data_IF_940676211551
#
_entry.id   IF_940676211551
#
_cell.length_a   1.000
_cell.length_b   1.000
_cell.length_c   1.000
_cell.angle_alpha   90.00
_cell.angle_beta   90.00
_cell.angle_gamma   90.00
#
_symmetry.space_group_name_H-M   'P 1'
#
loop_
_entity.id
_entity.type
_entity.pdbx_description
1 polymer ?
#
# COMPACT_ATOMS: atom_id res chain seq x y z
N UNK A 1 28.36 6.69 0.55
CA UNK A 1 27.66 5.81 1.00
C UNK A 1 26.43 6.91 1.11
N UNK A 2 25.33 7.17 0.37
CA UNK A 2 23.95 7.86 0.43
C UNK A 2 23.14 6.84 1.18
N UNK A 3 22.33 7.25 2.45
CA UNK A 3 21.78 6.22 3.02
C UNK A 3 20.48 6.12 2.53
N UNK A 4 20.11 5.38 1.95
CA UNK A 4 18.65 5.75 1.05
C UNK A 4 18.17 5.69 2.40
N UNK A 5 16.88 6.77 2.36
CA UNK A 5 15.56 7.28 3.37
C UNK A 5 14.57 6.86 2.68
N UNK A 6 14.61 5.21 3.04
CA UNK A 6 13.57 4.21 2.45
C UNK A 6 12.17 4.70 3.04
N UNK A 7 11.62 4.87 4.18
CA UNK A 7 11.04 5.47 4.59
C UNK A 7 10.01 6.88 3.81
N UNK A 8 11.31 7.89 3.39
CA UNK A 8 10.45 8.31 2.64
C UNK A 8 10.82 8.16 0.93
N UNK A 9 11.05 7.26 0.48
CA UNK A 9 11.12 6.56 -0.84
C UNK A 9 9.46 5.66 -0.65
N UNK A 10 8.88 5.15 0.41
CA UNK A 10 7.85 4.52 0.35
C UNK A 10 6.78 4.59 0.04
N UNK A 11 6.75 5.87 0.16
CA UNK A 11 5.62 6.97 -0.31
C UNK A 11 5.02 7.18 -1.89
N UNK A 12 6.32 6.60 -2.66
CA UNK A 12 5.88 6.70 -4.17
C UNK A 12 6.59 5.18 -4.49
N UNK A 13 7.71 4.55 -4.24
CA UNK A 13 7.43 2.80 -4.12
C UNK A 13 6.81 1.68 -3.76
N UNK A 14 6.26 1.87 -2.47
CA UNK A 14 5.16 1.28 -2.50
C UNK A 14 3.65 1.48 -3.38
N UNK A 15 2.95 2.17 -3.76
CA UNK A 15 2.05 2.26 -5.02
C UNK A 15 2.70 1.86 -6.25
N UNK A 16 3.87 2.03 -6.46
CA UNK A 16 4.64 1.94 -7.85
C UNK A 16 4.90 0.92 -8.10
N UNK A 17 5.26 -0.29 -6.91
CA UNK A 17 5.06 -1.46 -6.66
C UNK A 17 3.74 -2.57 -7.19
N UNK A 18 3.06 -1.81 -6.47
CA UNK A 18 1.19 -1.72 -6.89
C UNK A 18 0.93 -1.52 -8.58
N UNK A 19 1.61 -0.66 -9.04
CA UNK A 19 1.54 -0.67 -10.37
C UNK A 19 2.04 -1.53 -11.22
N UNK A 20 3.06 -1.81 -10.88
CA UNK A 20 3.79 -3.38 -11.25
C UNK A 20 3.32 -4.56 -11.18
N UNK A 21 2.29 -4.65 -10.18
CA UNK A 21 1.52 -6.00 -10.08
C UNK A 21 0.40 -5.51 -10.43
N UNK A 22 -0.37 -4.28 -10.92
CA UNK A 22 -1.49 -3.83 -11.74
C UNK A 22 -1.13 -4.49 -13.35
N UNK A 23 0.18 -3.75 -13.75
CA UNK A 23 0.57 -3.99 -14.93
C UNK A 23 0.54 -5.62 -15.35
N UNK A 24 1.09 -6.23 -14.41
CA UNK A 24 1.93 -8.23 -14.38
C UNK A 24 0.41 -8.90 -14.69
N UNK A 25 -0.67 -8.07 -13.78
CA UNK A 25 -1.70 -9.12 -13.91
C UNK A 25 -2.53 -8.54 -14.91
N UNK A 26 -2.54 -7.24 -15.46
CA UNK A 26 -3.29 -7.29 -16.91
C UNK A 26 -2.31 -8.18 -18.03
N UNK A 27 -0.83 -8.23 -17.97
CA UNK A 27 -0.39 -8.87 -18.78
C UNK A 27 -0.69 -10.18 -19.14
N UNK A 28 -0.71 -10.77 -18.12
CA UNK A 28 -1.41 -12.18 -17.64
C UNK A 28 -2.72 -12.23 -17.86
N UNK A 29 -3.75 -11.76 -17.59
CA UNK A 29 -5.10 -12.04 -18.07
C UNK A 29 -4.99 -11.78 -19.38
N UNK A 30 -4.57 -11.17 -20.45
CA UNK A 30 -4.37 -10.93 -21.81
C UNK A 30 -5.15 -12.02 -22.74
N UNK A 31 -5.39 -13.50 -22.17
CA UNK A 31 -5.25 -14.23 -23.12
C UNK A 31 -6.78 -14.86 -22.37
N UNK A 32 -7.11 -14.08 -21.68
CA UNK A 32 -8.81 -14.13 -20.93
C UNK A 32 -8.08 -15.69 -19.38
N UNK A 33 -7.33 -16.12 -19.48
CA UNK A 33 -7.25 -16.61 -17.66
C UNK A 33 -5.74 -16.23 -17.08
N UNK A 34 -6.20 -16.25 -15.90
CA UNK A 34 -4.83 -16.29 -14.51
C UNK A 34 -4.66 -17.90 -14.08
N UNK A 35 -3.64 -18.02 -14.19
CA UNK A 35 -2.94 -19.23 -13.87
C UNK A 35 -1.52 -19.16 -13.26
N UNK A 36 -1.44 -20.57 -12.69
CA UNK A 36 -0.34 -20.43 -11.83
C UNK A 36 0.95 -20.63 -13.17
N UNK A 37 2.61 -19.70 -12.75
CA UNK A 37 3.62 -19.09 -13.68
C UNK A 37 4.15 -17.99 -13.09
N UNK A 38 5.27 -17.31 -14.33
CA UNK A 38 6.32 -16.62 -13.58
C UNK A 38 5.30 -15.20 -13.41
N UNK A 39 4.28 -14.85 -14.49
CA UNK A 39 3.53 -13.83 -14.14
C UNK A 39 2.53 -13.74 -12.97
N UNK A 40 2.06 -14.87 -12.48
CA UNK A 40 0.97 -15.07 -11.46
C UNK A 40 2.25 -14.48 -10.05
N UNK A 41 3.57 -15.05 -10.32
CA UNK A 41 4.02 -15.15 -9.00
C UNK A 41 5.12 -13.70 -8.93
N UNK A 42 5.32 -13.01 -10.11
CA UNK A 42 5.97 -11.76 -10.13
C UNK A 42 5.18 -10.95 -10.00
N UNK A 43 3.58 -11.31 -10.30
CA UNK A 43 3.09 -9.86 -9.84
C UNK A 43 2.70 -10.34 -7.98
N UNK A 44 2.37 -11.21 -7.58
CA UNK A 44 1.97 -11.13 -5.88
C UNK A 44 3.53 -10.88 -5.27
N UNK A 45 4.68 -11.71 -5.75
CA UNK A 45 6.10 -10.78 -4.94
C UNK A 45 6.19 -9.67 -5.01
N UNK A 46 5.60 -8.69 -5.82
CA UNK A 46 5.38 -6.89 -6.41
C UNK A 46 5.09 -6.69 -5.19
N UNK A 47 3.46 -7.09 -5.48
CA UNK A 47 2.74 -6.98 -3.92
C UNK A 47 3.22 -7.11 -2.37
N UNK A 48 3.37 -7.92 -2.49
CA UNK A 48 3.89 -8.50 -0.99
C UNK A 48 5.57 -7.14 -0.96
N UNK A 49 6.33 -7.05 -1.49
CA UNK A 49 7.16 -6.06 -1.75
C UNK A 49 6.37 -4.63 -1.25
N UNK A 50 5.36 -4.35 -1.81
CA UNK A 50 4.33 -3.21 -1.61
C UNK A 50 4.35 -3.15 -0.62
N UNK A 51 3.59 -4.14 0.15
CA UNK A 51 3.13 -4.21 1.83
C UNK A 51 4.06 -3.87 2.56
N UNK A 52 5.25 -4.55 2.06
CA UNK A 52 6.56 -4.51 2.70
C UNK A 52 6.86 -2.97 3.16
N UNK A 53 6.65 -2.38 1.89
CA UNK A 53 7.16 -0.37 1.81
C UNK A 53 5.94 0.03 2.76
N UNK A 54 4.93 -0.09 2.71
CA UNK A 54 3.63 0.50 2.59
C UNK A 54 3.91 0.27 4.80
N UNK A 55 4.37 -0.78 5.48
CA UNK A 55 4.48 -0.81 6.77
C UNK A 55 5.69 0.53 7.30
N UNK A 56 6.68 1.06 7.09
CA UNK A 56 7.43 2.47 7.11
C UNK A 56 6.42 3.25 6.62
N UNK A 57 5.46 3.07 5.91
CA UNK A 57 4.68 4.27 5.41
C UNK A 57 4.03 4.54 6.40
N UNK A 58 2.96 4.03 6.76
CA UNK A 58 2.16 4.01 7.83
C UNK A 58 2.59 4.46 9.09
N UNK A 59 3.85 3.80 9.13
CA UNK A 59 3.98 4.33 10.90
C UNK A 59 4.62 5.52 10.74
N UNK A 60 5.63 6.17 9.75
CA UNK A 60 5.53 7.72 9.39
C UNK A 60 4.81 8.29 9.54
N UNK A 61 3.37 8.29 9.03
CA UNK A 61 1.88 8.94 9.00
C UNK A 61 1.71 9.04 10.38
N UNK A 62 1.79 7.93 11.21
CA UNK A 62 1.13 8.17 12.74
C UNK A 62 2.19 8.87 13.70
N UNK A 63 3.40 8.76 12.74
CA UNK A 63 4.55 9.86 13.94
C UNK A 63 4.10 10.90 13.64
N UNK A 64 4.07 11.45 12.53
CA UNK A 64 3.67 12.54 12.15
C UNK A 64 2.23 13.28 12.41
N UNK A 65 0.73 12.43 12.84
CA UNK A 65 -0.40 12.94 12.88
C UNK A 65 -0.25 14.05 14.01
N UNK A 66 -1.14 14.85 14.35
CA UNK A 66 -1.64 16.01 15.40
C UNK A 66 -1.76 15.57 16.31
N UNK A 67 -2.40 14.19 16.51
CA UNK A 67 -2.59 13.03 17.88
C UNK A 67 -1.61 12.39 17.72
N UNK A 68 -0.79 12.09 18.50
CA UNK A 68 0.05 11.04 18.57
C UNK A 68 -0.50 9.82 18.64
N UNK A 69 -1.08 9.36 19.99
CA UNK A 69 -2.00 8.13 20.03
C UNK A 69 -2.95 7.94 19.09
N UNK A 70 -3.90 8.68 18.57
CA UNK A 70 -4.45 8.28 17.82
C UNK A 70 -3.91 7.85 16.34
N UNK A 71 -2.73 8.53 15.88
CA UNK A 71 -1.96 8.19 14.97
C UNK A 71 -1.72 6.79 14.87
N UNK A 72 -0.97 6.38 16.36
CA UNK A 72 -0.47 5.13 16.53
C UNK A 72 -1.70 4.11 16.58
N UNK A 73 -2.76 4.38 16.97
CA UNK A 73 -3.85 3.43 17.40
C UNK A 73 -4.22 3.29 15.61
N UNK A 74 -4.26 4.18 15.00
CA UNK A 74 -5.00 4.17 13.30
C UNK A 74 -3.83 3.35 12.83
N UNK A 75 -2.32 3.29 13.00
CA UNK A 75 -1.77 2.83 12.80
C UNK A 75 -1.94 1.10 12.67
N UNK A 76 -1.62 0.80 13.98
CA UNK A 76 -1.68 -0.61 13.87
C UNK A 76 -3.31 -1.19 14.19
N UNK A 77 -4.07 -0.48 13.91
CA UNK A 77 -5.42 -1.19 12.43
C UNK A 77 -4.70 -1.30 11.30
N UNK A 78 -4.30 -0.81 11.11
CA UNK A 78 -3.85 -0.43 9.24
C UNK A 78 -2.92 -1.10 8.71
N UNK A 79 -1.84 -2.01 10.07
CA UNK A 79 -0.72 -2.64 9.91
C UNK A 79 -1.49 -4.36 10.56
N UNK A 80 -2.73 -4.36 10.94
CA UNK A 80 -3.41 -5.82 11.34
C UNK A 80 -3.98 -6.03 10.01
N UNK A 81 -4.18 -5.48 9.34
CA UNK A 81 -4.84 -4.93 7.80
C UNK A 81 -3.76 -5.87 6.74
N UNK A 82 -2.29 -4.58 6.72
CA UNK A 82 -1.29 -5.31 5.99
C UNK A 82 -0.72 -6.94 6.23
N UNK A 83 -0.76 -7.09 7.55
CA UNK A 83 -0.37 -8.17 8.12
C UNK A 83 -1.24 -9.27 7.35
N UNK A 84 -2.89 -9.23 7.66
CA UNK A 84 -3.85 -10.29 6.55
C UNK A 84 -3.64 -10.19 4.96
N UNK A 85 -3.19 -9.03 4.70
CA UNK A 85 -2.90 -8.76 2.84
C UNK A 85 -1.90 -9.72 2.57
N UNK A 86 -0.68 -9.43 3.65
CA UNK A 86 0.47 -10.26 3.36
C UNK A 86 0.36 -11.77 3.65
N UNK A 87 -0.27 -12.44 4.37
CA UNK A 87 -0.85 -13.72 4.35
C UNK A 87 -1.65 -14.32 3.22
N UNK A 88 -2.86 -13.55 2.92
CA UNK A 88 -3.18 -13.64 1.48
C UNK A 88 -2.37 -14.02 0.36
N UNK A 89 -1.08 -12.45 0.16
CA UNK A 89 -0.56 -12.68 -1.36
C UNK A 89 0.46 -13.91 -1.05
N UNK A 90 0.92 -14.41 0.25
CA UNK A 90 1.81 -15.49 0.17
C UNK A 90 1.40 -16.86 -0.11
N UNK A 91 -0.32 -17.42 0.43
CA UNK A 91 -1.09 -18.00 0.69
C UNK A 91 -1.21 -18.20 -1.52
N UNK A 92 -1.32 -16.87 -1.79
CA UNK A 92 -1.39 -16.74 -3.58
C UNK A 92 0.08 -17.30 -4.19
N UNK A 93 1.16 -17.00 -3.79
CA UNK A 93 2.41 -17.27 -4.34
C UNK A 93 2.53 -19.08 -3.88
N UNK A 94 2.39 -19.31 -2.95
CA UNK A 94 2.38 -20.77 -2.46
C UNK A 94 1.24 -21.67 -3.35
N UNK A 95 0.05 -21.21 -3.69
CA UNK A 95 -0.59 -21.89 -4.53
C UNK A 95 -0.80 -21.84 -5.78
N UNK A 96 0.15 -20.13 -6.51
CA UNK A 96 0.66 -20.31 -7.64
C UNK A 96 2.33 -21.56 -7.62
N UNK A 97 3.18 -21.91 -7.24
CA UNK A 97 4.02 -22.61 -7.00
C UNK A 97 2.91 -24.24 -6.82
N UNK A 98 2.37 -24.56 -6.46
CA UNK A 98 1.59 -26.03 -5.92
C UNK A 98 0.64 -26.82 -6.82
N UNK A 99 0.49 -25.77 -7.55
CA UNK A 99 -0.96 -26.03 -8.91
C UNK A 99 -0.20 -26.42 -10.27
N UNK A 100 -0.91 -27.59 -10.66
CA UNK A 100 -0.03 -28.15 -12.06
C UNK A 100 -0.62 -26.95 -13.10
N UNK A 101 -2.07 -26.23 -12.98
CA UNK A 101 -2.97 -25.89 -13.47
C UNK A 101 -3.76 -24.33 -12.95
N UNK A 102 -4.35 -23.73 -14.00
CA UNK A 102 -5.27 -23.39 -13.39
C UNK A 102 -6.66 -23.66 -12.34
N UNK A 103 -6.84 -24.73 -13.08
CA UNK A 103 -8.38 -25.50 -12.21
C UNK A 103 -7.57 -26.41 -10.67
N UNK A 104 -6.64 -27.06 -10.71
CA UNK A 104 -5.96 -27.32 -9.76
C UNK A 104 -5.56 -26.00 -8.52
N UNK A 105 -5.44 -24.72 -9.00
CA UNK A 105 -5.30 -23.52 -8.38
C UNK A 105 -6.60 -23.33 -7.71
N UNK A 106 -7.93 -23.54 -8.19
CA UNK A 106 -8.96 -23.35 -7.77
C UNK A 106 -8.91 -24.53 -7.06
N UNK A 107 -8.90 -25.60 -7.04
CA UNK A 107 -9.13 -26.57 -6.02
C UNK A 107 -8.85 -26.05 -4.60
N UNK A 108 -6.97 -25.59 -4.97
CA UNK A 108 -6.44 -25.37 -3.29
C UNK A 108 -6.74 -23.83 -2.83
N UNK A 109 -7.91 -23.17 -3.33
CA UNK A 109 -7.94 -22.30 -2.76
C UNK A 109 -9.24 -22.25 -1.77
N UNK A 110 -10.31 -23.28 -3.04
CA UNK A 110 -11.44 -23.31 -2.07
C UNK A 110 -11.10 -24.49 -0.78
N UNK A 111 -10.32 -25.09 -0.82
CA UNK A 111 -9.64 -25.86 0.26
C UNK A 111 -9.18 -25.01 1.55
N UNK A 112 -8.50 -24.39 1.09
CA UNK A 112 -7.61 -23.04 2.04
C UNK A 112 -9.05 -22.48 2.45
N UNK A 113 -9.83 -21.52 1.60
CA UNK A 113 -10.68 -20.59 2.16
C UNK A 113 -11.88 -21.65 3.06
N UNK A 114 -12.30 -22.46 2.90
CA UNK A 114 -13.11 -23.87 3.62
C UNK A 114 -12.49 -24.06 4.90
N UNK A 115 -12.09 -23.11 5.52
CA UNK A 115 -10.92 -22.96 6.98
C UNK A 115 -11.65 -22.04 7.36
N UNK A 116 -12.75 -22.21 8.24
CA UNK A 116 -13.27 -21.77 9.92
C UNK A 116 -12.28 -19.97 9.78
N UNK A 117 -13.03 -18.76 9.16
CA UNK A 117 -12.44 -17.76 9.42
C UNK A 117 -11.02 -17.44 8.34
N UNK A 118 -10.72 -17.91 7.81
CA UNK A 118 -9.86 -17.76 7.07
C UNK A 118 -10.75 -16.42 5.77
N UNK A 119 -12.03 -16.84 4.98
CA UNK A 119 -12.48 -15.82 4.27
C UNK A 119 -12.63 -14.43 4.66
N UNK A 120 -12.86 -14.33 6.74
CA UNK A 120 -12.95 -12.90 6.67
C UNK A 120 -11.66 -11.94 6.86
N UNK A 121 -10.63 -13.67 7.48
CA UNK A 121 -9.29 -12.67 8.30
C UNK A 121 -8.23 -12.29 7.34
N UNK A 122 -8.57 -13.36 6.30
CA UNK A 122 -7.09 -13.36 4.93
C UNK A 122 -7.84 -12.38 3.71
N UNK A 123 -9.57 -12.71 3.08
CA UNK A 123 -9.17 -12.48 1.77
C UNK A 123 -10.72 -11.52 1.80
N UNK A 124 -11.02 -10.86 2.83
CA UNK A 124 -11.97 -9.79 2.89
C UNK A 124 -12.43 -9.03 4.16
N UNK A 125 -12.08 -9.00 5.20
CA UNK A 125 -12.88 -8.01 6.52
C UNK A 125 -11.51 -7.80 7.07
N UNK A 126 -10.68 -8.18 7.37
CA UNK A 126 -9.84 -7.40 8.12
C UNK A 126 -8.46 -6.53 7.12
N UNK A 127 -8.30 -6.83 5.75
CA UNK A 127 -7.64 -7.11 4.68
C UNK A 127 -7.71 -5.07 4.45
N UNK A 128 -9.23 -5.01 4.71
CA UNK A 128 -9.93 -3.22 4.54
C UNK A 128 -9.20 -2.70 5.37
N UNK A 129 -8.57 -2.94 6.83
CA UNK A 129 -8.49 -2.17 7.75
C UNK A 129 -7.24 -1.22 7.23
N UNK A 130 -6.19 -1.67 6.50
CA UNK A 130 -5.24 -1.10 5.86
C UNK A 130 -5.70 -0.11 5.05
N UNK A 131 -6.53 0.04 4.41
CA UNK A 131 -7.06 0.78 3.21
C UNK A 131 -7.62 1.81 4.30
N UNK A 132 -9.00 1.45 4.97
CA UNK A 132 -9.31 2.32 6.06
C UNK A 132 -8.24 3.08 6.80
N UNK A 133 -7.25 2.87 7.71
CA UNK A 133 -6.24 3.15 8.42
C UNK A 133 -5.62 4.27 7.28
N UNK A 134 -4.94 4.06 6.33
CA UNK A 134 -4.34 4.84 5.21
C UNK A 134 -5.35 5.99 4.97
N UNK A 135 -6.10 5.66 4.89
CA UNK A 135 -7.07 7.35 4.25
C UNK A 135 -6.75 7.66 5.37
N UNK A 136 -7.37 7.60 6.84
CA UNK A 136 -7.50 8.22 7.59
C UNK A 136 -6.18 8.70 7.79
N UNK A 137 -5.02 8.24 7.81
CA UNK A 137 -3.63 8.67 8.09
C UNK A 137 -3.63 10.05 7.21
N UNK A 138 -3.71 9.60 5.92
CA UNK A 138 -3.67 10.67 4.90
C UNK A 138 -4.70 12.36 5.23
N UNK A 139 -5.91 11.98 5.90
CA UNK A 139 -6.68 13.08 6.52
C UNK A 139 -5.97 13.73 7.03
N UNK A 140 -5.14 13.25 8.17
CA UNK A 140 -5.03 13.92 9.75
C UNK A 140 -3.78 14.51 9.08
N UNK A 141 -2.93 14.24 7.99
CA UNK A 141 -1.95 15.05 7.29
C UNK A 141 -2.52 15.87 6.72
N UNK A 142 -3.66 16.08 5.82
CA UNK A 142 -4.15 17.73 5.02
C UNK A 142 -4.91 18.49 6.72
N UNK A 143 -5.33 17.78 7.12
CA UNK A 143 -5.79 18.20 8.57
C UNK A 143 -4.54 19.51 9.37
N UNK A 144 -3.63 19.04 9.43
CA UNK A 144 -2.26 19.65 9.62
C UNK A 144 -1.82 20.22 8.89
N UNK A 145 -2.02 21.08 7.75
CA UNK A 145 -1.68 21.57 6.33
C UNK A 145 -0.52 21.44 5.68
N UNK A 146 -0.15 19.76 6.19
CA UNK A 146 1.14 19.75 5.53
C UNK A 146 0.68 19.15 4.14
N UNK A 147 -0.35 18.61 3.57
CA UNK A 147 -0.58 18.67 1.90
C UNK A 147 -2.41 19.20 1.73
N UNK A 148 -2.27 19.40 0.63
CA UNK A 148 -3.60 20.06 -0.09
C UNK A 148 -4.70 19.01 0.23
N UNK A 149 -5.83 19.05 0.27
CA UNK A 149 -7.38 18.08 0.43
C UNK A 149 -6.92 17.45 -1.42
N UNK A 150 -6.80 17.93 -1.63
CA UNK A 150 -6.44 16.81 -3.43
C UNK A 150 -5.99 15.51 -3.08
N UNK A 151 -5.09 15.27 -1.77
CA UNK A 151 -3.81 14.40 -1.86
C UNK A 151 -4.79 13.60 -1.02
N UNK A 152 -5.73 13.25 0.27
CA UNK A 152 -6.18 12.52 0.76
C UNK A 152 -7.24 12.00 0.09
N UNK A 153 -8.07 13.02 -0.80
CA UNK A 153 -9.15 12.78 -2.38
C UNK A 153 -8.98 11.57 -3.31
N UNK A 154 -7.46 11.89 -3.30
CA UNK A 154 -6.39 11.25 -4.72
C UNK A 154 -6.71 9.63 -3.72
N UNK A 155 -6.25 9.22 -2.75
CA UNK A 155 -5.60 8.28 -2.08
C UNK A 155 -7.20 7.47 -1.53
N UNK A 156 -7.90 8.38 -0.95
CA UNK A 156 -9.44 7.68 -1.09
C UNK A 156 -10.52 7.37 -2.10
N UNK A 157 -10.37 8.21 -3.50
CA UNK A 157 -10.90 7.40 -4.33
C UNK A 157 -9.76 6.53 -5.31
N UNK A 158 -8.68 6.41 -4.81
CA UNK A 158 -8.11 5.15 -5.42
C UNK A 158 -7.96 3.86 -4.59
N UNK A 159 -8.61 4.16 -3.51
CA UNK A 159 -8.90 2.88 -2.46
C UNK A 159 -10.46 2.27 -2.95
N UNK A 160 -11.51 3.38 -3.30
CA UNK A 160 -12.96 3.33 -3.74
C UNK A 160 -12.53 2.74 -4.81
N UNK A 161 -12.19 2.74 -5.55
CA UNK A 161 -12.17 2.53 -7.37
C UNK A 161 -12.15 0.87 -6.81
N UNK A 162 -10.89 0.45 -6.26
CA UNK A 162 -10.49 -1.11 -6.64
C UNK A 162 -11.22 -1.72 -5.43
N UNK A 163 -12.44 -1.31 -4.71
CA UNK A 163 -13.51 -1.73 -3.73
C UNK A 163 -14.52 -2.01 -4.73
N UNK A 164 -14.98 -0.94 -5.88
CA UNK A 164 -15.80 -1.03 -6.94
C UNK A 164 -15.91 -2.27 -8.15
N UNK A 165 -14.40 -2.51 -8.66
CA UNK A 165 -13.74 -3.06 -9.57
C UNK A 165 -12.75 -3.14 -9.71
N UNK A 166 -11.84 -4.48 -9.15
CA UNK A 166 -10.40 -5.23 -9.40
C UNK A 166 -9.69 -4.63 -10.42
N UNK A 167 -10.08 -4.41 -11.67
CA UNK A 167 -9.16 -4.08 -12.94
C UNK A 167 -9.06 -2.95 -12.99
N UNK A 168 -9.62 -1.68 -12.30
CA UNK A 168 -9.54 -0.59 -12.23
C UNK A 168 -8.02 -0.24 -11.04
N UNK A 169 -7.40 -1.10 -11.01
CA UNK A 169 -5.73 -1.55 -9.95
C UNK A 169 -5.12 -0.53 -10.15
N UNK A 170 -4.79 -0.29 -11.68
CA UNK A 170 -3.63 0.63 -12.46
C UNK A 170 -4.28 1.51 -12.51
N UNK A 171 -5.59 2.04 -12.07
CA UNK A 171 -6.07 3.48 -11.82
C UNK A 171 -5.37 3.68 -10.45
N UNK A 172 -5.96 2.90 -9.36
CA UNK A 172 -6.03 3.29 -8.24
C UNK A 172 -4.53 3.72 -8.09
N UNK A 173 -3.20 2.55 -8.54
CA UNK A 173 -2.40 2.65 -8.56
C UNK A 173 -1.45 3.79 -8.43
N UNK A 174 -1.71 4.33 -9.96
CA UNK A 174 -1.68 6.06 -9.87
C UNK A 174 -1.89 7.09 -9.55
N UNK A 175 -3.32 7.03 -8.77
CA UNK A 175 -4.04 8.11 -7.93
C UNK A 175 -3.38 7.87 -6.82
N UNK A 176 -3.08 6.80 -5.70
CA UNK A 176 -2.31 6.32 -5.33
C UNK A 176 -0.85 6.85 -5.13
N UNK A 177 -0.04 7.13 -5.86
CA UNK A 177 1.25 7.65 -6.48
C UNK A 177 1.01 8.87 -6.23
N UNK A 178 0.12 9.85 -7.25
CA UNK A 178 -0.06 11.00 -7.04
C UNK A 178 -0.14 11.33 -5.89
N UNK A 179 -0.93 11.18 -4.99
CA UNK A 179 -2.04 10.98 -3.74
C UNK A 179 -0.70 11.81 -2.74
N UNK A 180 0.31 10.14 -2.57
CA UNK A 180 0.92 9.94 -2.04
C UNK A 180 2.65 10.68 -1.49
N UNK A 181 2.83 11.07 -2.93
CA UNK A 181 3.81 11.78 -3.17
C UNK A 181 4.54 13.09 -2.78
N UNK A 182 3.48 14.29 -2.05
CA UNK A 182 3.95 15.24 -1.83
C UNK A 182 4.52 14.49 -0.50
N UNK A 183 4.27 13.96 0.33
CA UNK A 183 4.26 13.04 1.97
C UNK A 183 5.48 12.73 1.95
N UNK A 184 6.38 12.27 1.14
CA UNK A 184 7.81 11.80 0.95
C UNK A 184 8.52 12.91 1.20
N UNK A 185 8.42 14.06 0.93
CA UNK A 185 9.01 15.39 1.03
C UNK A 185 9.11 15.49 2.20
N UNK A 186 10.51 15.79 2.95
CA UNK A 186 10.60 16.12 4.21
C UNK A 186 10.62 17.74 4.09
N UNK A 187 10.21 18.41 5.07
CA UNK A 187 10.17 19.74 5.23
C UNK A 187 11.85 19.65 5.26
N UNK A 188 12.10 20.93 4.81
CA UNK A 188 13.96 21.68 5.05
C UNK A 188 13.79 22.12 6.01
N UNK A 189 14.51 22.06 6.78
CA UNK A 189 14.94 22.50 8.22
C UNK A 189 14.59 24.03 7.52
N UNK A 190 13.99 25.03 8.47
CA UNK A 190 14.18 26.17 8.14
C UNK A 190 15.57 27.16 8.45
N UNK A 191 15.95 27.28 7.67
CA UNK A 191 17.47 27.94 7.37
C UNK A 191 17.40 28.92 8.46
N UNK A 192 18.80 29.12 9.94
CA UNK A 192 18.50 29.63 10.62
C UNK A 192 18.38 30.92 10.29
N UNK A 193 18.04 32.06 10.44
CA UNK A 193 17.97 33.91 10.24
C UNK A 193 18.77 34.49 11.06
N UNK A 194 20.25 33.67 11.48
CA UNK A 194 20.96 33.84 12.42
C UNK A 194 21.93 34.09 11.03
N UNK A 195 22.42 33.66 10.09
CA UNK A 195 23.39 34.38 9.28
C UNK A 195 23.24 35.82 8.52
N UNK A 196 21.83 36.66 8.33
CA UNK A 196 21.44 36.86 7.74
C UNK A 196 22.13 38.69 8.25
N UNK A 197 21.72 38.69 9.81
CA UNK A 197 22.58 40.02 10.52
C UNK A 197 24.05 40.16 10.83
N UNK A 198 24.85 38.73 10.39
CA UNK A 198 26.14 39.37 10.67
C UNK A 198 27.34 39.82 9.68
N UNK A 199 26.47 39.44 8.34
CA UNK A 199 27.44 40.58 7.46
C UNK A 199 26.69 41.37 7.03
N UNK A 200 25.86 42.40 8.35
CA UNK A 200 25.58 43.68 8.06
C UNK A 200 26.10 44.91 9.33
N UNK A 201 27.11 44.35 9.77
CA UNK A 201 28.03 45.24 10.47
C UNK A 201 29.62 45.13 10.06
#
# INVERSE_FOLDING_TARGET
MVGMNLTAKSFVLAPALVLVYAVISLLDGLDGTHGPGLAWTAGHLAFLAALALFVPLVVELARRAPYRRTGLAIAAFALVGVAAGAAQFVIDVVVGFAAADRAGMGVLFDQIQAVPGVEPVVYTIVPTFFYAGLAVLVILQATAGRVGWWSPALVVVGVAVVAVNRDLLLLSAVLNIVGLAPLGRRPEPARPAAESRVAAL
#
